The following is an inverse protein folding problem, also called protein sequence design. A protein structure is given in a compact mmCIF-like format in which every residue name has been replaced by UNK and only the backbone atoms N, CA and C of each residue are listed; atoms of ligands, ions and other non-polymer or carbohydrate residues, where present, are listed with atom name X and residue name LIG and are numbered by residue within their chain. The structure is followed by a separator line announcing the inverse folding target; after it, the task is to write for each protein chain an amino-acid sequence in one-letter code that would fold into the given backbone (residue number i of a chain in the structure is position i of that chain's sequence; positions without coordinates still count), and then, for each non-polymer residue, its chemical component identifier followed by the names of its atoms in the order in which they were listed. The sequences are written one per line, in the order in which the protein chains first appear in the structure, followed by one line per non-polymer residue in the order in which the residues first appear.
data_IF_087298961220
#
_entry.id   IF_087298961220
#
_cell.length_a   1.000
_cell.length_b   1.000
_cell.length_c   1.000
_cell.angle_alpha   90.00
_cell.angle_beta   90.00
_cell.angle_gamma   90.00
#
_symmetry.space_group_name_H-M   'P 1'
#
loop_
_entity.id
_entity.type
_entity.pdbx_description
1 polymer ?
#
# COMPACT_ATOMS: atom_id res chain seq x y z
N UNK A 1 -30.03 6.82 5.43
CA UNK A 1 -28.63 7.08 4.58
C UNK A 1 -28.59 8.26 5.83
N UNK A 2 -27.27 8.16 5.72
CA UNK A 2 -26.31 9.32 7.21
C UNK A 2 -25.78 10.72 6.43
N UNK A 3 -26.25 11.65 6.65
CA UNK A 3 -25.55 12.61 6.08
C UNK A 3 -23.84 13.20 6.77
N UNK A 4 -23.20 13.50 5.38
CA UNK A 4 -21.49 13.56 6.42
C UNK A 4 -21.07 14.92 5.67
N UNK A 5 -20.37 15.62 6.29
CA UNK A 5 -19.88 16.93 5.64
C UNK A 5 -18.41 16.14 4.74
N UNK A 6 -17.26 15.86 5.36
CA UNK A 6 -16.21 14.93 4.72
C UNK A 6 -16.28 13.56 4.68
N UNK A 7 -16.39 12.37 4.15
CA UNK A 7 -16.51 11.14 4.02
C UNK A 7 -14.88 10.60 4.04
N UNK A 8 -14.18 9.93 4.50
CA UNK A 8 -13.04 9.36 4.41
C UNK A 8 -12.36 7.67 4.43
N UNK A 9 -12.43 7.35 3.01
CA UNK A 9 -11.99 6.21 3.24
C UNK A 9 -10.65 5.80 2.94
N UNK A 10 -10.42 4.69 4.26
CA UNK A 10 -9.43 4.12 4.72
C UNK A 10 -8.63 4.96 5.84
N UNK A 11 -8.46 4.41 6.45
CA UNK A 11 -7.82 4.17 8.47
C UNK A 11 -6.31 4.92 8.32
N UNK A 12 -5.71 4.49 7.03
CA UNK A 12 -4.39 4.27 7.04
C UNK A 12 -3.39 5.88 7.44
N UNK A 13 -2.23 6.11 6.92
CA UNK A 13 -1.62 6.92 7.07
C UNK A 13 -2.10 8.03 6.33
N UNK A 14 -2.24 7.98 4.86
CA UNK A 14 -3.24 9.49 4.15
C UNK A 14 -4.76 9.73 4.87
N UNK A 15 -5.37 8.53 5.46
CA UNK A 15 -6.79 8.73 5.94
C UNK A 15 -7.01 9.97 7.25
N UNK A 16 -5.61 9.11 8.31
CA UNK A 16 -5.59 9.73 9.25
C UNK A 16 -5.28 11.05 9.41
N UNK A 17 -4.41 11.86 8.44
CA UNK A 17 -3.69 12.72 7.75
C UNK A 17 -4.76 13.78 7.32
N UNK A 18 -5.34 13.51 6.66
CA UNK A 18 -6.28 14.24 5.92
C UNK A 18 -7.87 14.35 6.75
N UNK A 19 -8.18 13.22 7.83
CA UNK A 19 -8.94 13.70 8.39
C UNK A 19 -8.78 14.95 9.52
N UNK A 20 -7.28 14.90 10.23
CA UNK A 20 -6.66 15.41 11.10
C UNK A 20 -6.84 16.76 10.58
N UNK A 21 -6.49 17.37 8.89
CA UNK A 21 -6.56 18.05 8.72
C UNK A 21 -7.71 19.00 8.43
N UNK A 22 -8.81 17.89 7.45
CA UNK A 22 -10.10 18.65 7.75
C UNK A 22 -10.57 18.94 8.72
N UNK A 23 -10.68 18.22 10.07
CA UNK A 23 -11.06 18.58 11.27
C UNK A 23 -10.61 20.03 12.16
N UNK A 24 -9.35 20.38 11.79
CA UNK A 24 -8.34 21.62 11.95
C UNK A 24 -9.00 22.89 11.35
N UNK A 25 -9.35 22.46 10.11
CA UNK A 25 -10.05 23.48 8.69
C UNK A 25 -11.29 23.72 9.32
N UNK A 26 -11.95 23.04 10.60
CA UNK A 26 -13.22 23.60 10.67
C UNK A 26 -14.33 22.39 10.20
N UNK A 27 -14.09 20.99 9.89
CA UNK A 27 -15.03 20.45 9.76
C UNK A 27 -15.46 19.72 10.78
N UNK A 28 -16.83 19.49 11.44
CA UNK A 28 -17.48 18.68 12.32
C UNK A 28 -18.15 17.50 12.17
N UNK A 29 -18.80 17.25 11.16
CA UNK A 29 -19.62 16.24 10.62
C UNK A 29 -18.62 15.47 9.61
N UNK A 30 -17.36 15.01 10.06
CA UNK A 30 -16.57 14.31 9.71
C UNK A 30 -16.68 12.88 9.99
N UNK A 31 -16.26 11.39 9.31
CA UNK A 31 -16.14 10.13 9.44
C UNK A 31 -15.35 9.47 8.56
N UNK A 32 -14.27 8.79 9.40
CA UNK A 32 -13.59 7.69 8.51
C UNK A 32 -13.94 6.42 8.63
N UNK A 33 -13.89 6.02 7.74
CA UNK A 33 -14.50 4.39 7.54
C UNK A 33 -13.24 3.31 6.99
N UNK A 34 -12.72 2.41 7.96
CA UNK A 34 -11.56 1.50 8.00
C UNK A 34 -11.99 0.52 7.78
N UNK A 35 -11.72 -0.36 7.01
CA UNK A 35 -11.98 -2.04 6.80
C UNK A 35 -11.61 -2.86 7.69
N UNK A 36 -10.37 -2.67 8.55
CA UNK A 36 -9.21 -3.74 9.42
C UNK A 36 -10.23 -3.14 10.84
N UNK A 37 -9.95 -3.79 11.30
CA UNK A 37 -10.17 -3.63 13.20
C UNK A 37 -9.69 -2.26 13.91
N UNK A 38 -8.65 -2.13 12.92
CA UNK A 38 -7.75 -0.69 13.95
C UNK A 38 -7.28 0.11 12.80
N UNK A 39 -7.28 1.23 13.32
CA UNK A 39 -6.65 2.26 12.57
C UNK A 39 -5.25 2.63 11.94
N UNK A 40 -4.67 2.94 11.14
CA UNK A 40 -3.08 3.01 10.91
C UNK A 40 -2.46 2.18 9.83
N UNK A 41 -3.55 1.42 9.40
CA UNK A 41 -3.51 1.06 8.22
C UNK A 41 -2.35 -0.17 7.91
N UNK A 42 -1.40 -0.37 6.78
CA UNK A 42 -0.20 -0.83 6.94
C UNK A 42 1.08 -0.68 7.81
N UNK A 43 1.05 0.29 7.99
CA UNK A 43 1.81 1.14 9.21
C UNK A 43 2.29 -0.09 10.08
N UNK A 44 1.18 -0.60 10.99
CA UNK A 44 1.15 -1.94 11.92
C UNK A 44 2.02 -2.83 11.82
N UNK A 45 2.33 -3.16 10.36
CA UNK A 45 2.74 -4.42 10.09
C UNK A 45 4.35 -3.79 9.81
N UNK A 46 4.71 -2.33 9.95
CA UNK A 46 6.02 -2.37 9.22
C UNK A 46 6.83 -1.69 10.65
N UNK A 47 7.26 -2.81 11.47
CA UNK A 47 7.68 -2.70 12.86
C UNK A 47 9.46 -2.32 12.71
N UNK A 48 9.56 -2.32 11.56
CA UNK A 48 11.34 -1.29 11.26
C UNK A 48 11.44 -0.07 11.27
N UNK A 49 12.17 0.66 11.67
CA UNK A 49 12.33 2.43 11.85
C UNK A 49 12.74 2.49 10.01
N UNK A 50 12.29 4.29 10.52
CA UNK A 50 12.57 4.58 9.34
C UNK A 50 11.58 6.09 8.85
N UNK A 51 10.78 5.75 9.87
CA UNK A 51 9.68 6.68 9.42
C UNK A 51 9.82 8.03 10.06
N UNK A 52 9.00 9.20 9.41
CA UNK A 52 8.33 10.17 10.90
C UNK A 52 9.70 11.40 11.19
N UNK A 53 10.73 11.18 10.44
CA UNK A 53 12.00 12.27 10.20
C UNK A 53 11.65 13.27 10.04
N UNK A 54 11.01 13.29 8.80
CA UNK A 54 10.15 14.61 7.95
C UNK A 54 9.22 15.55 8.67
N UNK A 55 8.01 14.64 9.36
CA UNK A 55 7.05 14.90 10.14
C UNK A 55 6.72 15.03 11.58
N UNK A 56 7.71 15.16 11.98
CA UNK A 56 8.05 14.50 13.31
C UNK A 56 9.55 15.02 14.16
N UNK A 57 10.22 14.85 13.12
CA UNK A 57 11.75 14.93 13.73
C UNK A 57 12.19 13.93 13.98
N UNK A 58 11.62 12.66 14.59
CA UNK A 58 12.19 11.44 15.24
C UNK A 58 12.07 10.43 14.05
N UNK A 59 13.14 9.40 14.47
CA UNK A 59 13.24 7.99 14.03
C UNK A 59 11.68 7.30 14.43
N UNK A 60 10.88 7.06 13.75
CA UNK A 60 9.74 5.97 14.55
C UNK A 60 9.44 4.70 13.49
N UNK A 61 9.34 4.05 14.43
CA UNK A 61 8.48 2.30 13.76
C UNK A 61 7.19 2.71 12.59
N UNK A 62 7.14 2.03 12.13
CA UNK A 62 5.38 1.85 11.56
C UNK A 62 4.04 2.51 12.35
N UNK A 63 4.28 1.27 13.51
CA UNK A 63 3.35 1.23 14.56
C UNK A 63 3.20 2.96 15.16
N UNK A 64 4.62 3.13 15.82
CA UNK A 64 4.29 4.23 16.77
C UNK A 64 4.02 5.25 15.65
N UNK A 65 4.83 5.46 14.30
CA UNK A 65 3.87 7.35 13.58
C UNK A 65 2.47 6.68 13.28
N UNK A 66 1.83 5.57 12.92
CA UNK A 66 0.45 5.57 12.83
C UNK A 66 0.05 6.05 14.48
N UNK A 67 0.69 5.67 15.83
CA UNK A 67 -0.26 6.20 17.14
C UNK A 67 -0.14 7.48 16.81
N UNK A 68 0.64 8.26 16.29
CA UNK A 68 0.77 9.61 16.61
C UNK A 68 -0.35 10.29 15.81
N UNK A 69 -0.56 10.08 14.90
CA UNK A 69 -1.89 10.62 13.49
C UNK A 69 -3.03 9.93 14.88
N UNK A 70 -3.35 8.51 15.74
CA UNK A 70 -4.53 7.78 15.73
C UNK A 70 -4.46 8.65 17.19
N UNK A 71 -3.59 9.48 17.86
CA UNK A 71 -3.54 10.19 19.25
C UNK A 71 -4.14 11.68 18.53
N UNK A 72 -3.94 12.18 17.95
CA UNK A 72 -4.59 13.23 16.70
C UNK A 72 -6.12 13.37 16.71
N UNK A 73 -6.27 12.40 15.95
CA UNK A 73 -7.93 11.46 15.84
C UNK A 73 -8.90 11.67 16.84
N UNK A 74 -8.46 10.95 17.83
CA UNK A 74 -8.86 10.75 19.50
C UNK A 74 -8.84 12.40 19.92
N UNK A 75 -7.58 12.77 20.14
CA UNK A 75 -7.90 14.13 20.92
C UNK A 75 -9.10 15.14 20.07
N UNK A 76 -8.64 14.85 18.96
CA UNK A 76 -9.49 15.98 18.35
C UNK A 76 -11.30 15.51 17.67
N UNK A 77 -11.20 14.24 18.73
CA UNK A 77 -12.49 13.20 18.80
C UNK A 77 -13.49 13.32 17.53
N UNK A 78 -12.31 12.86 16.19
CA UNK A 78 -12.73 12.54 15.09
C UNK A 78 -13.47 10.84 14.94
N UNK A 79 -14.51 11.00 14.76
CA UNK A 79 -15.33 9.68 14.12
C UNK A 79 -14.70 8.83 13.70
N UNK A 80 -14.68 7.19 14.21
CA UNK A 80 -14.41 6.69 12.54
C UNK A 80 -14.67 5.36 13.05
N UNK A 81 -14.80 4.42 11.79
CA UNK A 81 -15.90 2.76 12.45
C UNK A 81 -14.82 2.20 11.70
N UNK A 82 -14.21 1.41 12.22
CA UNK A 82 -13.19 0.26 11.90
C UNK A 82 -14.78 -1.17 11.55
N UNK A 83 -13.36 -2.52 11.21
CA UNK A 83 -14.50 -3.03 10.53
C UNK A 83 -15.36 -2.91 9.53
N UNK A 84 -15.46 -1.92 8.56
CA UNK A 84 -16.35 -1.48 7.69
C UNK A 84 -15.78 -1.30 6.29
N UNK A 85 -16.50 -2.25 5.36
CA UNK A 85 -15.99 -2.26 4.38
C UNK A 85 -16.92 -1.29 2.92
N UNK A 86 -16.12 -0.90 2.92
CA UNK A 86 -16.88 0.08 1.69
C UNK A 86 -16.91 -0.96 -0.08
N UNK A 87 -18.19 -0.70 -0.17
CA UNK A 87 -18.81 -1.75 -1.19
C UNK A 87 -18.30 -1.10 -2.87
N UNK A 88 -18.93 -0.16 -2.11
CA UNK A 88 -19.24 1.08 -3.81
C UNK A 88 -18.97 2.57 -3.21
N UNK A 89 -18.59 3.50 -4.36
CA UNK A 89 -18.84 4.89 -4.01
C UNK A 89 -19.86 5.41 -5.39
N UNK A 90 -20.53 6.48 -5.48
CA UNK A 90 -21.58 6.64 -6.49
C UNK A 90 -20.29 8.00 -7.12
N UNK A 91 -20.80 8.48 -8.34
CA UNK A 91 -20.44 10.08 -8.93
C UNK A 91 -21.27 10.92 -8.18
N UNK A 92 -22.38 10.78 -7.74
CA UNK A 92 -23.42 11.74 -6.57
C UNK A 92 -22.91 11.29 -5.21
N UNK A 93 -22.08 10.90 -5.35
CA UNK A 93 -21.26 10.68 -3.61
C UNK A 93 -21.90 9.65 -2.60
N UNK A 94 -22.88 8.94 -3.01
CA UNK A 94 -23.73 7.82 -2.20
C UNK A 94 -22.34 6.71 -1.71
N UNK A 95 -21.81 6.80 -0.55
CA UNK A 95 -20.85 5.53 -0.24
C UNK A 95 -21.67 4.55 0.44
N UNK A 96 -21.75 3.25 0.04
CA UNK A 96 -22.33 1.86 0.84
C UNK A 96 -21.52 1.40 1.24
N UNK A 97 -21.32 0.57 2.13
CA UNK A 97 -20.32 -0.27 3.12
C UNK A 97 -21.58 -1.05 3.76
N UNK A 98 -20.36 -2.16 4.09
CA UNK A 98 -21.63 -3.29 5.13
C UNK A 98 -19.84 -3.09 6.39
N UNK A 99 -20.86 -3.41 7.54
CA UNK A 99 -20.04 -3.41 8.89
C UNK A 99 -20.56 -4.93 9.54
N UNK A 100 -19.75 -5.75 10.77
CA UNK A 100 -20.65 -6.79 11.56
C UNK A 100 -21.75 -6.50 12.62
N UNK A 101 -21.55 -5.13 12.65
CA UNK A 101 -22.57 -4.64 13.64
C UNK A 101 -23.51 -4.24 13.69
N UNK A 102 -23.36 -3.07 12.74
CA UNK A 102 -24.23 -2.45 11.87
C UNK A 102 -25.16 -2.85 10.71
N UNK A 103 -24.20 -3.49 9.80
CA UNK A 103 -25.06 -4.52 8.67
C UNK A 103 -24.93 -3.58 7.18
N UNK A 104 -25.61 -3.28 6.63
CA UNK A 104 -25.81 -2.34 5.40
C UNK A 104 -25.71 -1.14 5.98
N UNK A 105 -24.69 -0.18 5.31
CA UNK A 105 -24.76 1.71 5.68
C UNK A 105 -25.05 2.08 4.55
N UNK A 106 -25.65 2.96 4.42
CA UNK A 106 -25.74 4.42 2.93
C UNK A 106 -25.36 5.57 3.96
N UNK A 107 -24.41 6.27 3.64
CA UNK A 107 -23.72 7.56 3.52
C UNK A 107 -23.98 8.74 2.45
N UNK A 108 -24.21 9.70 2.75
CA UNK A 108 -24.11 10.66 1.55
C UNK A 108 -23.58 11.73 1.86
N UNK A 109 -22.14 11.46 1.62
CA UNK A 109 -21.20 13.30 1.87
C UNK A 109 -21.30 14.21 0.67
N UNK A 110 -20.64 15.07 1.48
CA UNK A 110 -20.35 16.63 0.52
C UNK A 110 -19.25 16.78 -0.14
N UNK A 111 -18.09 15.85 0.88
CA UNK A 111 -16.95 15.58 0.01
C UNK A 111 -16.25 13.98 0.07
N UNK A 112 -15.69 13.71 0.09
CA UNK A 112 -15.22 12.37 0.13
C UNK A 112 -13.56 12.51 -0.32
N UNK A 113 -12.38 11.74 0.60
CA UNK A 113 -11.37 11.54 0.35
C UNK A 113 -11.10 10.35 0.32
N UNK A 114 -10.76 9.83 -0.81
CA UNK A 114 -10.13 8.41 -1.13
C UNK A 114 -8.66 8.60 -0.67
N UNK A 115 -8.48 7.56 0.36
CA UNK A 115 -6.95 6.82 1.20
C UNK A 115 -7.00 5.40 1.27
N UNK A 116 -7.38 4.53 0.34
CA UNK A 116 -7.55 3.50 0.10
C UNK A 116 -6.12 2.51 0.17
N UNK A 117 -5.33 3.13 -0.53
CA UNK A 117 -3.48 2.67 -0.41
C UNK A 117 -3.41 1.94 -1.51
N UNK A 118 -2.69 1.16 -1.51
CA UNK A 118 -2.43 0.16 -2.81
C UNK A 118 -1.94 -1.45 -2.31
N UNK A 119 -2.22 -2.26 -3.32
CA UNK A 119 -2.39 -3.78 -3.64
C UNK A 119 -0.67 -4.37 -4.06
N UNK A 120 -0.32 -5.03 -2.76
CA UNK A 120 0.92 -5.51 -3.65
C UNK A 120 0.74 -5.99 -5.38
N UNK A 121 1.24 -6.17 -6.26
CA UNK A 121 1.53 -6.99 -7.29
C UNK A 121 1.30 -8.67 -7.34
N UNK A 122 0.18 -9.20 -7.58
CA UNK A 122 0.18 -10.91 -7.21
C UNK A 122 0.81 -11.68 -7.98
N UNK A 123 1.28 -12.82 -7.99
CA UNK A 123 1.82 -13.77 -8.99
C UNK A 123 1.04 -14.13 -10.26
N UNK A 124 -0.21 -13.47 -10.36
CA UNK A 124 -1.11 -13.54 -11.42
C UNK A 124 -0.89 -12.65 -12.53
N UNK A 125 -0.50 -11.89 -12.27
CA UNK A 125 -0.22 -10.35 -12.78
C UNK A 125 1.51 -10.78 -13.54
N UNK A 126 2.16 -11.50 -12.97
CA UNK A 126 3.67 -11.71 -13.11
C UNK A 126 3.74 -12.80 -14.32
N UNK A 127 2.39 -13.48 -14.71
CA UNK A 127 2.43 -14.31 -15.40
C UNK A 127 3.90 -16.02 -15.68
N UNK A 128 4.35 -15.94 -14.39
CA UNK A 128 5.25 -17.03 -13.64
C UNK A 128 4.56 -18.06 -14.01
N UNK A 129 5.42 -18.74 -14.69
CA UNK A 129 4.98 -20.61 -15.31
C UNK A 129 4.92 -21.64 -13.59
N UNK A 130 4.67 -22.73 -14.27
CA UNK A 130 4.89 -23.50 -12.47
C UNK A 130 3.40 -23.70 -12.33
N UNK A 131 3.82 -24.63 -10.77
CA UNK A 131 2.38 -24.79 -10.05
C UNK A 131 1.86 -23.40 -9.20
N UNK A 132 0.77 -23.95 -8.60
CA UNK A 132 0.17 -22.60 -7.56
C UNK A 132 -0.28 -23.45 -6.04
N UNK A 133 1.18 -23.76 -5.89
CA UNK A 133 1.12 -24.78 -4.46
C UNK A 133 0.83 -23.37 -3.80
N UNK A 134 0.44 -24.14 -2.30
CA UNK A 134 0.90 -23.24 -0.87
C UNK A 134 2.49 -23.00 -1.32
N UNK A 135 3.22 -21.72 -0.31
CA UNK A 135 4.28 -20.80 -0.32
C UNK A 135 4.40 -19.95 -0.98
N UNK A 136 3.76 -19.65 -1.77
CA UNK A 136 3.72 -18.11 -2.73
C UNK A 136 2.93 -17.01 -1.64
N UNK A 137 3.93 -16.31 -2.12
CA UNK A 137 3.25 -14.81 -0.89
C UNK A 137 3.98 -13.54 -1.52
N UNK A 138 2.97 -12.82 -1.47
CA UNK A 138 3.79 -11.28 -1.93
C UNK A 138 4.38 -11.18 -0.21
N UNK A 139 5.20 -10.13 -0.04
CA UNK A 139 5.87 -9.48 0.92
C UNK A 139 5.67 -8.50 1.74
N UNK A 140 4.42 -8.09 1.61
CA UNK A 140 3.63 -7.53 2.58
C UNK A 140 2.63 -8.46 3.22
N UNK A 141 2.21 -9.80 2.54
CA UNK A 141 1.38 -10.40 2.89
C UNK A 141 2.07 -11.47 3.99
N UNK A 142 3.13 -12.21 3.83
CA UNK A 142 4.49 -12.23 4.74
C UNK A 142 4.42 -11.68 5.79
N UNK A 143 4.71 -10.23 5.39
CA UNK A 143 4.79 -9.39 6.93
C UNK A 143 3.77 -9.43 8.10
N UNK A 144 2.94 -9.08 7.22
CA UNK A 144 1.58 -9.30 8.41
C UNK A 144 1.54 -10.58 9.33
N UNK A 145 1.82 -11.69 7.90
CA UNK A 145 1.82 -13.07 9.03
C UNK A 145 3.44 -13.06 10.03
N UNK A 146 4.11 -12.33 9.91
CA UNK A 146 5.27 -12.49 10.62
C UNK A 146 4.89 -11.45 11.75
N UNK A 147 4.49 -10.59 11.42
CA UNK A 147 4.44 -9.21 12.17
C UNK A 147 3.05 -8.95 13.29
N UNK A 148 2.35 -9.27 12.42
CA UNK A 148 0.82 -9.27 13.47
C UNK A 148 0.43 -10.64 13.84
N UNK A 149 0.46 -11.77 12.72
CA UNK A 149 -0.19 -12.68 13.46
C UNK A 149 0.68 -14.35 13.88
N UNK A 150 1.85 -13.80 14.10
CA UNK A 150 2.62 -14.93 14.59
C UNK A 150 2.91 -16.32 13.89
N UNK A 151 2.94 -16.30 12.99
CA UNK A 151 2.85 -17.13 11.70
C UNK A 151 4.13 -17.30 10.97
N UNK A 152 4.96 -18.63 10.55
CA UNK A 152 5.56 -18.57 9.71
C UNK A 152 5.11 -18.65 8.10
N UNK A 153 5.47 -18.03 7.64
CA UNK A 153 4.96 -18.74 5.83
C UNK A 153 5.75 -19.61 5.47
N UNK A 154 7.17 -19.81 5.84
CA UNK A 154 8.04 -21.16 6.02
C UNK A 154 9.47 -20.76 6.57
N UNK A 155 10.17 -21.85 5.70
CA UNK A 155 11.81 -22.10 6.48
C UNK A 155 12.90 -21.80 5.76
N UNK A 156 12.41 -22.09 4.11
CA UNK A 156 14.07 -21.80 2.72
C UNK A 156 12.96 -20.94 2.09
N UNK A 157 13.74 -19.57 1.79
CA UNK A 157 12.87 -18.61 1.26
C UNK A 157 13.70 -18.08 -0.06
N UNK A 158 13.15 -17.94 -0.76
CA UNK A 158 13.55 -17.52 -1.97
C UNK A 158 12.80 -15.64 -2.48
N UNK A 159 13.52 -14.73 -2.59
CA UNK A 159 12.28 -13.77 -2.83
C UNK A 159 12.41 -12.92 -4.02
N UNK A 160 11.53 -13.09 -4.77
CA UNK A 160 11.17 -12.11 -6.13
C UNK A 160 11.13 -10.48 -6.02
N UNK A 161 12.19 -9.70 -6.19
CA UNK A 161 12.02 -8.54 -6.77
C UNK A 161 13.04 -7.75 -4.99
N UNK A 162 14.20 -6.55 -5.13
CA UNK A 162 14.82 -5.73 -4.03
C UNK A 162 14.40 -4.94 -3.90
N UNK A 163 12.97 -4.61 -4.18
CA UNK A 163 12.60 -3.45 -3.25
C UNK A 163 12.68 -3.31 -2.17
N UNK A 164 12.92 -2.00 -1.37
CA UNK A 164 12.50 -2.27 0.58
C UNK A 164 12.01 -2.99 1.27
N UNK A 165 10.47 -3.33 0.54
CA UNK A 165 9.67 -4.27 1.33
C UNK A 165 10.45 -6.07 1.37
N UNK A 166 10.56 -6.35 0.33
CA UNK A 166 11.62 -7.55 -0.03
C UNK A 166 13.40 -7.71 0.42
N UNK A 167 13.47 -6.19 0.98
CA UNK A 167 15.16 -6.45 1.60
C UNK A 167 14.54 -6.48 3.07
N UNK A 168 13.77 -6.15 4.03
CA UNK A 168 13.27 -5.72 4.81
C UNK A 168 12.84 -7.03 5.63
N UNK A 169 11.84 -7.91 4.30
CA UNK A 169 11.82 -9.09 4.67
C UNK A 169 12.65 -10.29 4.88
N UNK A 170 13.58 -10.05 4.08
CA UNK A 170 14.83 -10.83 3.62
C UNK A 170 15.73 -10.99 5.04
N UNK A 171 15.85 -9.79 5.69
CA UNK A 171 16.16 -9.66 6.87
C UNK A 171 14.96 -9.94 8.12
N UNK A 172 13.87 -9.73 8.15
CA UNK A 172 12.94 -10.23 8.92
C UNK A 172 12.91 -11.56 9.02
N UNK A 173 12.76 -12.73 7.64
CA UNK A 173 12.76 -13.66 7.64
C UNK A 173 14.05 -14.33 8.48
N UNK A 174 15.18 -14.25 8.28
CA UNK A 174 16.07 -14.06 8.74
C UNK A 174 16.34 -14.16 10.63
N UNK A 175 16.02 -13.06 10.75
CA UNK A 175 15.34 -12.91 12.79
C UNK A 175 14.51 -14.00 13.05
N UNK A 176 14.02 -14.59 12.28
CA UNK A 176 12.78 -15.44 12.71
C UNK A 176 13.55 -17.40 12.19
N UNK A 177 14.64 -17.36 11.95
CA UNK A 177 15.51 -18.25 11.91
C UNK A 177 14.93 -19.39 10.52
N UNK A 178 14.75 -18.36 9.62
CA UNK A 178 14.24 -18.69 7.87
C UNK A 178 15.58 -18.36 7.77
N UNK A 179 15.92 -19.89 6.38
CA UNK A 179 17.36 -19.53 5.30
C UNK A 179 17.05 -18.75 4.16
N UNK A 180 17.12 -17.70 3.75
CA UNK A 180 16.96 -16.84 3.21
C UNK A 180 17.81 -16.85 2.11
N UNK A 181 17.32 -18.32 0.97
CA UNK A 181 18.34 -18.55 0.35
C UNK A 181 18.90 -17.14 -1.14
N UNK A 182 18.42 -16.59 -1.32
CA UNK A 182 18.42 -15.42 -2.61
C UNK A 182 17.18 -14.39 -2.58
N UNK A 183 18.06 -13.32 -2.93
CA UNK A 183 16.90 -12.35 -3.56
C UNK A 183 17.06 -12.06 -5.22
N UNK A 184 16.46 -12.48 -5.93
CA UNK A 184 16.42 -11.76 -7.05
C UNK A 184 15.75 -10.94 -7.90
N UNK A 185 16.10 -10.01 -8.63
CA UNK A 185 16.16 -8.97 -9.28
C UNK A 185 16.10 -8.72 -10.61
N UNK A 186 15.26 -8.75 -11.14
CA UNK A 186 15.09 -8.63 -12.94
C UNK A 186 15.94 -7.60 -13.21
N UNK A 187 16.12 -6.37 -12.89
CA UNK A 187 16.94 -5.14 -13.04
C UNK A 187 18.38 -5.39 -12.69
N UNK A 188 19.41 -4.36 -13.32
CA UNK A 188 20.72 -4.55 -13.26
C UNK A 188 21.18 -3.68 -11.93
N UNK A 189 20.09 -3.43 -11.17
CA UNK A 189 20.33 -2.60 -9.82
C UNK A 189 19.42 -3.07 -8.88
N UNK A 190 19.33 -3.42 -7.66
CA UNK A 190 18.49 -3.07 -6.75
C UNK A 190 17.85 -1.75 -6.75
N UNK A 191 15.93 -1.22 -6.60
CA UNK A 191 15.22 -0.23 -5.96
C UNK A 191 15.45 0.01 -4.99
N UNK A 192 15.03 -0.55 -4.37
CA UNK A 192 15.45 -0.31 -2.64
C UNK A 192 16.71 0.32 -2.25
N UNK A 193 16.64 0.77 -1.13
CA UNK A 193 17.74 2.18 -0.46
C UNK A 193 18.67 1.10 -0.56
N UNK A 194 19.99 2.05 -0.29
CA UNK A 194 21.19 1.28 -0.81
C UNK A 194 21.79 0.75 1.32
N UNK A 195 21.58 1.71 2.00
CA UNK A 195 21.28 1.24 3.67
C UNK A 195 20.59 -0.28 3.68
N UNK A 196 19.46 -0.62 3.38
CA UNK A 196 18.37 -1.65 3.39
C UNK A 196 19.01 -2.84 2.56
N UNK A 197 20.06 -2.65 1.66
CA UNK A 197 21.00 -3.84 0.71
C UNK A 197 21.68 -4.37 1.55
N UNK A 198 22.72 -2.95 2.44
CA UNK A 198 23.81 -3.37 3.39
C UNK A 198 23.09 -4.04 4.21
N UNK A 199 22.15 -3.53 5.19
CA UNK A 199 21.69 -4.16 6.36
C UNK A 199 21.13 -5.08 6.70
N UNK A 200 20.06 -5.62 4.99
CA UNK A 200 19.12 -6.30 4.68
C UNK A 200 19.90 -7.78 3.72
N UNK A 201 21.06 -8.03 3.15
CA UNK A 201 21.75 -8.58 2.61
C UNK A 201 23.00 -8.87 3.42
N UNK A 202 23.76 -7.49 2.68
CA UNK A 202 25.20 -7.87 3.04
C UNK A 202 25.51 -8.30 4.54
N UNK A 203 25.09 -8.48 5.66
CA UNK A 203 25.04 -8.22 6.97
C UNK A 203 25.10 -9.96 7.14
N UNK A 204 23.97 -10.23 6.82
CA UNK A 204 23.14 -11.70 6.51
C UNK A 204 23.87 -12.42 5.32
N UNK A 205 24.58 -12.23 4.42
CA UNK A 205 25.53 -12.97 3.74
C UNK A 205 24.24 -13.32 2.75
N UNK A 206 23.05 -12.85 2.11
CA UNK A 206 22.44 -13.42 1.18
C UNK A 206 22.28 -13.03 0.02
N UNK A 207 22.56 -13.50 -0.87
CA UNK A 207 23.04 -13.47 -2.18
C UNK A 207 21.85 -12.55 -2.38
N UNK A 208 22.25 -11.48 -3.97
CA UNK A 208 21.38 -10.65 -4.56
C UNK A 208 21.76 -10.64 -6.06
N UNK A 209 21.41 -11.74 -6.34
CA UNK A 209 21.16 -11.81 -7.68
C UNK A 209 20.59 -10.80 -8.82
N UNK A 210 21.11 -10.12 -9.55
CA UNK A 210 20.77 -8.97 -10.37
C UNK A 210 20.86 -9.44 -12.05
N UNK A 211 19.81 -8.88 -12.23
CA UNK A 211 19.84 -9.43 -14.02
C UNK A 211 18.97 -10.91 -13.95
N UNK A 212 18.40 -11.37 -12.49
CA UNK A 212 17.56 -12.73 -13.31
C UNK A 212 16.19 -12.96 -12.61
N UNK A 213 15.49 -13.63 -12.96
CA UNK A 213 14.02 -13.61 -12.83
C UNK A 213 13.55 -14.66 -12.60
N UNK A 214 12.35 -15.15 -11.74
CA UNK A 214 11.75 -16.50 -11.59
C UNK A 214 11.05 -17.19 -12.79
N UNK A 215 11.53 -18.52 -13.80
CA UNK A 215 11.10 -18.47 -14.47
C UNK A 215 9.47 -19.83 -14.56
N UNK A 216 10.03 -20.58 -13.30
CA UNK A 216 9.04 -21.69 -13.06
C UNK A 216 9.26 -21.73 -11.58
N UNK A 217 7.56 -22.43 -11.13
CA UNK A 217 7.84 -22.54 -9.62
C UNK A 217 7.43 -24.34 -9.62
N UNK A 218 8.35 -25.18 -8.81
CA UNK A 218 8.11 -26.56 -8.44
C UNK A 218 7.56 -26.96 -7.18
N UNK A 219 6.22 -27.88 -7.18
CA UNK A 219 5.47 -28.35 -6.18
C UNK A 219 4.29 -28.71 -6.69
N UNK A 220 3.86 -29.19 -5.61
CA UNK A 220 2.20 -29.54 -6.04
C UNK A 220 1.38 -29.09 -5.22
N UNK A 221 1.73 -29.38 -3.58
CA UNK A 221 0.71 -29.06 -2.45
C UNK A 221 1.17 -27.33 -1.60
N UNK A 222 2.86 -27.69 -2.09
CA UNK A 222 3.35 -26.59 -1.80
C UNK A 222 4.74 -26.70 -2.20
N UNK A 223 5.36 -24.94 -2.47
CA UNK A 223 6.93 -25.27 -2.98
C UNK A 223 7.70 -25.99 -2.88
N UNK A 224 8.24 -26.24 -3.62
CA UNK A 224 9.61 -27.36 -3.10
C UNK A 224 10.88 -26.51 -3.52
N UNK A 225 10.50 -25.56 -4.95
CA UNK A 225 11.80 -25.20 -5.47
C UNK A 225 11.16 -23.94 -6.49
N UNK A 226 11.86 -23.22 -6.97
CA UNK A 226 12.15 -22.46 -8.17
C UNK A 226 13.19 -22.36 -8.97
N UNK A 227 12.56 -22.65 -10.69
CA UNK A 227 13.85 -22.07 -11.14
C UNK A 227 14.26 -20.70 -11.30
N UNK A 228 15.45 -20.18 -11.59
CA UNK A 228 15.50 -18.83 -11.86
C UNK A 228 16.32 -18.86 -13.82
N UNK A 229 16.33 -17.74 -13.90
CA UNK A 229 17.64 -17.62 -15.36
C UNK A 229 17.98 -16.11 -15.24
N UNK A 230 18.90 -15.98 -15.92
CA UNK A 230 19.54 -14.48 -16.26
C UNK A 230 18.58 -14.03 -17.32
N UNK A 231 18.30 -12.47 -17.15
CA UNK A 231 17.85 -11.96 -18.17
C UNK A 231 18.48 -10.74 -19.33
N UNK A 232 17.92 -11.23 -20.68
CA UNK A 232 18.90 -9.99 -21.55
C UNK A 232 18.17 -8.54 -20.89
N UNK A 233 19.02 -7.83 -20.94
CA UNK A 233 19.34 -6.53 -20.04
C UNK A 233 18.42 -5.50 -20.97
N UNK A 234 18.09 -5.60 -22.41
CA UNK A 234 17.67 -5.03 -23.33
C UNK A 234 15.96 -5.33 -23.21
N UNK A 235 15.81 -6.66 -23.42
CA UNK A 235 14.19 -7.42 -23.74
C UNK A 235 13.41 -7.43 -22.61
N UNK A 236 14.88 -7.91 -21.37
CA UNK A 236 13.99 -8.46 -19.98
C UNK A 236 13.26 -9.74 -20.19
N UNK A 237 13.66 -10.46 -20.79
CA UNK A 237 13.30 -11.86 -21.42
C UNK A 237 14.34 -13.19 -20.91
N UNK A 238 13.99 -13.83 -20.54
CA UNK A 238 14.73 -15.02 -19.92
C UNK A 238 15.67 -15.73 -21.14
N UNK A 239 17.16 -15.84 -20.35
CA UNK A 239 17.96 -16.32 -21.36
C UNK A 239 18.17 -17.85 -21.39
N UNK A 240 17.36 -18.33 -22.84
CA UNK A 240 17.82 -20.13 -22.28
C UNK A 240 19.25 -21.25 -21.93
N UNK A 241 19.09 -21.73 -21.05
CA UNK A 241 20.49 -22.38 -20.88
C UNK A 241 21.13 -21.62 -19.87
N UNK A 242 20.54 -20.78 -19.21
CA UNK A 242 21.06 -19.90 -17.71
C UNK A 242 19.92 -20.18 -16.42
N UNK A 243 19.42 -21.87 -16.88
CA UNK A 243 18.27 -21.96 -15.87
C UNK A 243 19.17 -22.84 -14.39
N UNK A 244 18.67 -22.17 -13.45
CA UNK A 244 19.36 -22.38 -12.28
C UNK A 244 18.34 -23.05 -11.34
N UNK A 245 18.26 -24.35 -10.76
CA UNK A 245 17.12 -24.70 -9.66
C UNK A 245 18.03 -24.04 -8.24
N UNK A 246 16.62 -23.19 -7.32
CA UNK A 246 17.07 -23.09 -5.95
C UNK A 246 15.53 -23.98 -5.32
N UNK A 247 16.03 -24.45 -4.12
CA UNK A 247 15.47 -25.42 -3.41
C UNK A 247 15.08 -24.57 -2.42
N UNK A 248 13.29 -24.37 -2.23
CA UNK A 248 12.94 -23.74 -1.66
C UNK A 248 11.60 -24.04 -0.69
N UNK A 249 10.72 -23.70 0.00
CA UNK A 249 9.21 -23.91 0.32
C UNK A 249 8.78 -22.63 0.46
N UNK A 250 9.51 -21.37 0.24
CA UNK A 250 8.87 -20.36 0.29
C UNK A 250 8.92 -19.18 -0.95
N UNK A 251 8.49 -18.67 -1.86
CA UNK A 251 8.86 -18.12 -2.98
C UNK A 251 7.80 -16.22 -2.22
N UNK A 252 8.51 -15.20 -1.67
CA UNK A 252 7.89 -14.11 -1.32
C UNK A 252 8.66 -13.15 -2.87
N UNK A 253 7.27 -12.81 -3.15
CA UNK A 253 7.21 -11.95 -4.82
C UNK A 253 7.01 -9.81 -4.06
N UNK A 254 8.02 -9.55 -4.40
CA UNK A 254 8.31 -7.67 -3.97
C UNK A 254 8.31 -7.45 -5.50
N UNK A 255 7.41 -7.36 -6.20
CA UNK A 255 7.76 -6.69 -7.29
C UNK A 255 6.73 -5.40 -7.88
N UNK A 256 6.68 -4.66 -6.86
CA UNK A 256 5.76 -3.34 -6.96
C UNK A 256 4.19 -3.57 -6.59
N UNK A 257 3.95 -2.39 -6.55
CA UNK A 257 2.47 -1.94 -5.77
C UNK A 257 1.48 -1.38 -7.19
N UNK A 258 0.45 -1.74 -7.00
CA UNK A 258 -0.69 -1.04 -7.85
C UNK A 258 -1.75 -0.21 -7.02
N UNK A 259 -1.84 1.26 -7.13
CA UNK A 259 -2.89 1.83 -6.37
C UNK A 259 -4.10 1.05 -6.36
N UNK A 260 -5.17 0.90 -5.28
CA UNK A 260 -6.13 0.37 -5.44
C UNK A 260 -7.46 1.18 -5.72
N UNK A 261 -7.93 1.29 -6.86
CA UNK A 261 -9.12 2.29 -7.61
C UNK A 261 -9.97 1.73 -8.00
N UNK A 262 -10.58 0.43 -7.61
CA UNK A 262 -11.86 -0.28 -7.82
C UNK A 262 -12.86 0.76 -7.52
N UNK A 263 -12.83 1.22 -5.87
CA UNK A 263 -14.11 2.09 -5.70
C UNK A 263 -13.98 3.18 -6.81
N UNK A 264 -12.91 3.85 -7.03
CA UNK A 264 -12.52 5.40 -7.47
C UNK A 264 -13.15 5.10 -9.14
N UNK A 265 -13.14 4.15 -9.74
CA UNK A 265 -13.52 3.69 -10.94
C UNK A 265 -14.74 3.93 -11.57
N UNK A 266 -15.18 2.64 -9.79
CA UNK A 266 -17.44 2.36 -9.57
C UNK A 266 -17.15 4.19 -9.11
N UNK A 267 -17.21 5.32 -8.96
CA UNK A 267 -17.11 6.26 -8.93
C UNK A 267 -17.54 7.03 -10.24
N UNK A 268 -16.67 6.69 -11.26
CA UNK A 268 -16.77 7.81 -12.38
C UNK A 268 -15.23 8.68 -12.03
N UNK A 269 -14.10 8.32 -11.66
CA UNK A 269 -13.18 8.64 -11.26
C UNK A 269 -12.52 8.63 -12.13
N UNK A 270 -11.67 8.93 -13.48
CA UNK A 270 -10.69 8.85 -14.59
C UNK A 270 -9.34 8.34 -13.87
N UNK A 271 -8.39 7.82 -14.47
CA UNK A 271 -7.29 7.60 -14.25
C UNK A 271 -6.09 7.30 -15.07
N UNK A 272 -4.99 7.96 -14.05
CA UNK A 272 -3.40 7.93 -15.07
C UNK A 272 -3.25 6.83 -15.69
N UNK A 273 -2.71 6.77 -16.88
CA UNK A 273 -2.00 5.70 -17.32
C UNK A 273 -0.32 5.22 -16.66
N UNK A 274 0.02 6.49 -16.31
CA UNK A 274 1.50 6.31 -16.05
C UNK A 274 1.79 5.88 -14.26
N UNK A 275 0.59 5.90 -13.38
CA UNK A 275 0.33 5.71 -12.09
C UNK A 275 -0.85 4.77 -12.14
N UNK A 276 -1.66 4.95 -12.84
CA UNK A 276 -2.65 3.94 -12.70
C UNK A 276 -3.61 4.79 -11.53
N UNK A 277 -3.40 5.70 -10.42
CA UNK A 277 -4.08 6.33 -9.47
C UNK A 277 -4.81 7.68 -10.42
N UNK A 278 -5.93 8.37 -9.78
CA UNK A 278 -6.80 9.12 -9.72
C UNK A 278 -6.16 10.18 -11.23
N UNK A 279 -6.57 10.65 -11.83
CA UNK A 279 -6.30 12.33 -12.43
C UNK A 279 -6.79 13.24 -11.26
N UNK A 280 -5.89 13.68 -10.74
CA UNK A 280 -6.27 15.38 -9.56
C UNK A 280 -5.59 16.55 -10.21
N UNK A 281 -6.40 17.74 -9.51
CA UNK A 281 -5.67 19.28 -9.56
C UNK A 281 -4.55 19.30 -8.75
N UNK A 282 -4.46 20.17 -8.53
CA UNK A 282 -3.60 20.65 -7.58
C UNK A 282 -4.30 21.16 -6.20
N UNK A 283 -5.61 20.56 -5.78
CA UNK A 283 -5.84 20.26 -5.18
C UNK A 283 -6.50 19.39 -4.29
N UNK A 284 -5.90 18.29 -4.92
CA UNK A 284 -6.33 16.65 -4.93
C UNK A 284 -7.75 16.21 -5.66
N UNK A 285 -8.56 17.09 -6.05
CA UNK A 285 -9.63 16.78 -6.51
C UNK A 285 -9.65 16.58 -7.97
N UNK A 286 -10.11 15.32 -8.06
CA UNK A 286 -10.49 14.27 -8.64
C UNK A 286 -11.16 14.41 -10.33
N UNK A 287 -11.56 14.31 -11.23
CA UNK A 287 -12.75 14.89 -12.34
C UNK A 287 -14.01 14.67 -11.65
N UNK A 288 -14.27 13.92 -10.83
CA UNK A 288 -15.56 14.05 -9.89
C UNK A 288 -15.81 14.97 -9.02
N UNK A 289 -16.61 16.27 -9.02
CA UNK A 289 -16.68 17.27 -8.36
C UNK A 289 -16.86 16.37 -6.60
N UNK A 290 -15.65 17.20 -5.72
CA UNK A 290 -15.93 16.95 -4.13
C UNK A 290 -15.38 15.39 -3.93
N UNK A 291 -14.73 14.99 -5.30
CA UNK A 291 -14.21 13.30 -4.84
C UNK A 291 -12.74 13.78 -4.90
N UNK A 292 -11.46 13.57 -3.83
CA UNK A 292 -10.26 13.81 -3.37
C UNK A 292 -9.52 12.43 -3.62
N UNK A 293 -8.79 12.48 -3.71
CA UNK A 293 -7.82 11.27 -3.43
C UNK A 293 -6.19 11.77 -2.82
N UNK A 294 -5.09 10.94 -2.12
CA UNK A 294 -4.43 10.64 -1.51
C UNK A 294 -3.71 9.65 -1.20
N UNK A 295 -2.53 9.51 -0.87
CA UNK A 295 -1.30 8.32 -0.73
C UNK A 295 -1.17 7.40 -1.89
N UNK A 296 -1.13 6.49 -1.09
CA UNK A 296 -1.16 5.85 -2.60
C UNK A 296 -1.68 4.90 -3.36
N UNK A 297 -3.23 5.59 -3.15
CA UNK A 297 -4.33 5.41 -4.03
C UNK A 297 -4.21 6.33 -5.28
N UNK A 298 -3.06 7.38 -4.77
CA UNK A 298 -3.01 8.32 -6.26
C UNK A 298 -1.83 7.98 -6.72
N UNK A 299 -0.94 7.74 -6.11
CA UNK A 299 0.27 7.31 -6.95
C UNK A 299 1.26 6.38 -5.47
N UNK A 300 2.62 5.69 -5.86
CA UNK A 300 3.10 4.92 -4.66
C UNK A 300 4.12 5.91 -4.28
N UNK A 301 4.04 6.03 -2.94
CA UNK A 301 5.66 7.43 -2.24
C UNK A 301 6.21 5.96 -1.35
N UNK A 302 7.69 6.45 -1.75
CA UNK A 302 8.62 5.98 -1.01
C UNK A 302 8.55 6.05 0.65
N UNK A 303 8.06 7.66 0.96
CA UNK A 303 8.11 7.55 2.16
C UNK A 303 6.62 8.00 2.55
N UNK A 304 6.52 7.53 4.01
CA UNK A 304 5.40 7.96 4.37
C UNK A 304 4.79 9.47 4.99
N UNK A 305 6.17 9.71 5.34
CA UNK A 305 5.77 11.35 6.06
C UNK A 305 5.45 12.36 4.68
N UNK A 306 5.45 12.28 3.15
CA UNK A 306 5.11 12.75 1.92
C UNK A 306 3.81 12.52 2.04
N UNK A 307 3.02 11.09 2.58
CA UNK A 307 1.81 10.40 1.62
C UNK A 307 0.93 11.43 3.09
N UNK A 308 1.81 11.54 4.14
CA UNK A 308 0.73 12.43 5.26
C UNK A 308 0.53 13.83 5.13
N UNK A 309 1.63 13.94 4.58
CA UNK A 309 1.59 15.75 3.76
C UNK A 309 1.06 16.03 2.89
N UNK A 310 0.69 15.32 1.61
CA UNK A 310 -0.13 15.10 0.73
C UNK A 310 -1.55 15.27 1.01
N UNK A 311 -1.86 14.34 1.60
CA UNK A 311 -3.18 13.78 2.32
C UNK A 311 -4.29 14.61 3.31
N UNK A 312 -2.70 15.73 4.42
CA UNK A 312 -2.86 16.96 4.87
C UNK A 312 -3.34 17.51 3.57
N UNK A 313 -2.89 18.11 2.66
CA UNK A 313 -3.16 19.00 1.76
C UNK A 313 -4.97 18.62 1.38
N UNK A 314 -4.90 17.15 1.25
CA UNK A 314 -6.55 16.90 0.28
C UNK A 314 -7.53 17.15 1.43
N UNK A 315 -7.21 16.97 3.06
CA UNK A 315 -7.96 16.74 4.07
C UNK A 315 -8.71 18.44 3.81
N UNK A 316 -7.89 19.53 4.13
CA UNK A 316 -7.70 20.77 3.47
C UNK A 316 -8.80 21.46 2.60
N UNK A 317 -8.01 20.63 1.42
CA UNK A 317 -9.05 20.93 -0.36
C UNK A 317 -10.10 20.56 0.22
N UNK A 318 -10.80 19.40 0.54
CA UNK A 318 -11.99 18.73 0.98
C UNK A 318 -12.86 19.78 1.96
N UNK A 319 -12.27 19.96 3.12
CA UNK A 319 -12.88 21.02 3.81
C UNK A 319 -13.32 22.06 3.10
N UNK A 320 -12.36 22.87 2.25
CA UNK A 320 -12.69 24.42 1.44
C UNK A 320 -14.03 24.33 0.71
N UNK A 321 -14.02 23.00 -0.04
CA UNK A 321 -15.05 22.70 -0.99
C UNK A 321 -16.51 22.97 -0.38
N UNK A 322 -16.27 21.72 0.56
CA UNK A 322 -17.81 22.01 1.66
C UNK A 322 -18.07 23.15 1.94
N UNK A 323 -17.61 24.14 2.82
CA UNK A 323 -17.44 25.53 2.79
C UNK A 323 -17.70 26.44 1.50
N UNK A 324 -17.81 25.60 0.28
CA UNK A 324 -18.00 27.08 -0.66
C UNK A 324 -16.78 27.77 -1.15
N UNK A 325 -15.73 27.72 -0.59
CA UNK A 325 -14.56 28.25 -1.22
C UNK A 325 -13.33 27.92 -1.74
N UNK A 326 -13.90 26.83 -2.61
CA UNK A 326 -12.92 26.68 -3.53
C UNK A 326 -13.92 26.59 -5.00
N UNK A 327 -13.40 27.05 -6.31
CA UNK A 327 -14.08 27.35 -6.86
C UNK A 327 -14.39 25.70 -7.68
N UNK A 328 -16.09 25.96 -8.25
CA UNK A 328 -16.54 25.26 -9.18
C UNK A 328 -15.61 24.95 -10.53
N UNK A 329 -15.06 23.36 -10.52
CA UNK A 329 -13.92 23.47 -11.63
C UNK A 329 -14.53 24.10 -12.94
N UNK A 330 -13.27 24.75 -13.27
CA UNK A 330 -14.23 25.59 -14.77
C UNK A 330 -12.59 24.40 -15.69
N UNK A 331 -13.37 23.09 -16.68
CA UNK A 331 -12.13 22.63 -17.65
C UNK A 331 -11.14 22.85 -17.77
N UNK A 332 -10.17 22.24 -16.38
CA UNK A 332 -8.79 22.40 -16.65
C UNK A 332 -7.76 21.43 -16.81
N UNK A 333 -6.86 21.75 -17.66
CA UNK A 333 -5.71 20.91 -18.03
C UNK A 333 -5.11 20.00 -16.88
N UNK A 334 -5.39 18.34 -16.78
CA UNK A 334 -4.71 17.41 -15.95
C UNK A 334 -3.41 17.74 -16.08
N UNK A 335 -2.84 18.10 -14.73
CA UNK A 335 -1.38 18.23 -14.50
C UNK A 335 -0.59 16.76 -14.89
#
# INVERSE_FOLDING_TARGET
MREIDVLIIGGGPAGLAAAVAAKKAGIDNLLILEREEHLGGILRQCIHNGFGLQAFGEELTGPEYAQRYIDMVEELKIPYQCETMVLSVSNDKVVTSINPKEGLQQFKAKAIVLAMGCRERPRGALGIPGWRCAGIFSAGTAQRFVNLEGYMPGKKVVILGSGDIGLIMARRMTFEGCEVKACVELMPFSSGLKRNIVQCLDDYNIPLLLNHTVVDIHGKDRVTGVTIAEVDRQTKKPIPGTEQYIECDTLLLSVGLIPENELSVGAGVSLARSTQGPVVDETYQTNVEGIFAAGNVLHVHDLVDFVSEEAARAGEAAAKFVKGSIAKKSDGVPV
#
